data_IF_157769526726
#
_entry.id   IF_157769526726
#
_cell.length_a   1.000
_cell.length_b   1.000
_cell.length_c   1.000
_cell.angle_alpha   90.00
_cell.angle_beta   90.00
_cell.angle_gamma   90.00
#
_symmetry.space_group_name_H-M   'P 1'
#
loop_
_entity.id
_entity.type
_entity.pdbx_description
1 polymer ?
#
# COMPACT_ATOMS: atom_id res chain seq x y z
N UNK A 1 30.59 -21.34 16.90
CA UNK A 1 30.24 -20.63 18.22
C UNK A 1 28.84 -21.04 18.52
N UNK A 2 28.53 -21.56 19.07
CA UNK A 2 26.72 -21.73 19.34
C UNK A 2 26.38 -21.01 20.46
N UNK A 3 25.52 -20.21 21.07
CA UNK A 3 24.81 -19.63 21.73
C UNK A 3 24.48 -20.11 23.03
N UNK A 4 23.54 -19.45 23.80
CA UNK A 4 22.73 -20.03 24.64
C UNK A 4 21.75 -20.57 25.49
N UNK A 5 21.36 -21.41 23.62
CA UNK A 5 21.03 -22.43 23.87
C UNK A 5 19.52 -21.88 24.33
N UNK A 6 18.99 -20.55 24.04
CA UNK A 6 17.47 -20.03 24.03
C UNK A 6 17.06 -20.60 22.80
N UNK A 7 15.44 -20.81 22.71
CA UNK A 7 14.52 -21.04 21.73
C UNK A 7 14.68 -22.79 21.48
N UNK A 8 14.71 -23.43 22.68
CA UNK A 8 15.29 -25.33 22.34
C UNK A 8 16.17 -25.20 21.41
N UNK A 9 17.14 -24.54 21.93
CA UNK A 9 18.50 -24.31 20.43
C UNK A 9 18.70 -24.15 19.04
N UNK A 10 17.13 -23.87 18.73
CA UNK A 10 16.87 -22.77 17.37
C UNK A 10 17.54 -21.30 17.25
N UNK A 11 17.43 -20.57 18.21
CA UNK A 11 17.63 -19.11 18.23
C UNK A 11 18.59 -18.76 19.42
N UNK A 12 19.67 -19.08 19.46
CA UNK A 12 20.20 -18.30 20.21
C UNK A 12 20.59 -16.57 21.08
N UNK A 13 20.62 -16.24 21.82
CA UNK A 13 20.24 -14.98 22.36
C UNK A 13 19.52 -14.56 23.54
N UNK A 14 19.75 -13.79 24.03
CA UNK A 14 19.04 -12.81 25.37
C UNK A 14 17.81 -13.04 24.34
N UNK A 15 16.13 -13.38 25.09
CA UNK A 15 15.17 -13.32 24.58
C UNK A 15 14.51 -11.50 25.02
N UNK A 16 14.20 -11.20 23.57
CA UNK A 16 13.50 -9.38 23.71
C UNK A 16 12.10 -10.12 24.57
N UNK A 17 11.91 -10.35 26.07
CA UNK A 17 10.86 -10.55 27.19
C UNK A 17 10.04 -9.40 26.95
N UNK A 18 10.02 -8.22 26.24
CA UNK A 18 9.02 -6.72 26.22
C UNK A 18 8.68 -7.28 24.89
N UNK A 19 9.38 -7.43 23.50
CA UNK A 19 8.78 -7.35 22.49
C UNK A 19 7.76 -9.05 22.47
N UNK A 20 8.45 -10.60 22.71
CA UNK A 20 7.25 -11.05 22.88
C UNK A 20 6.01 -11.35 23.71
N UNK A 21 6.19 -10.24 24.81
CA UNK A 21 5.24 -9.77 25.40
C UNK A 21 3.95 -9.34 24.69
N UNK A 22 4.67 -8.04 24.53
CA UNK A 22 4.37 -7.77 22.97
C UNK A 22 3.31 -7.79 22.11
N UNK A 23 3.70 -8.94 21.19
CA UNK A 23 4.02 -9.51 20.63
C UNK A 23 2.31 -10.51 20.40
N UNK A 24 2.30 -11.02 21.91
CA UNK A 24 1.69 -11.79 22.31
C UNK A 24 0.55 -11.37 22.75
N UNK A 25 -0.13 -9.80 22.94
CA UNK A 25 -1.10 -9.06 23.25
C UNK A 25 -1.62 -8.50 21.92
N UNK A 26 -0.22 -8.05 20.58
CA UNK A 26 -1.12 -7.49 19.54
C UNK A 26 -1.61 -8.83 18.82
N UNK A 27 -0.67 -10.19 18.85
CA UNK A 27 -1.39 -11.36 18.37
C UNK A 27 -3.11 -11.37 19.02
N UNK A 28 -3.12 -11.26 19.83
CA UNK A 28 -4.43 -11.66 20.96
C UNK A 28 -5.80 -10.38 20.14
N UNK A 29 -5.15 -9.37 20.25
CA UNK A 29 -5.88 -8.03 19.98
C UNK A 29 -6.61 -8.63 18.07
N UNK A 30 -5.18 -8.74 17.23
CA UNK A 30 -5.49 -8.94 15.78
C UNK A 30 -6.74 -10.01 15.87
N UNK A 31 -6.51 -10.99 16.20
CA UNK A 31 -7.92 -12.23 16.26
C UNK A 31 -8.89 -11.87 16.71
N UNK A 32 -8.97 -10.93 17.68
CA UNK A 32 -10.12 -10.66 17.95
C UNK A 32 -11.34 -9.97 16.95
N UNK A 33 -10.11 -8.76 16.34
CA UNK A 33 -10.47 -7.68 15.57
C UNK A 33 -10.60 -8.44 14.00
N UNK A 34 -10.61 -9.23 13.62
CA UNK A 34 -10.76 -10.24 12.21
C UNK A 34 -11.94 -9.66 11.73
N UNK A 35 -13.29 -10.21 12.47
CA UNK A 35 -14.44 -9.58 11.37
C UNK A 35 -14.14 -8.34 11.46
N UNK A 36 -13.88 -7.71 11.91
CA UNK A 36 -14.39 -5.72 12.17
C UNK A 36 -13.08 -5.34 10.75
N UNK A 37 -11.94 -6.06 10.57
CA UNK A 37 -11.19 -5.72 9.73
C UNK A 37 -11.52 -6.48 8.52
N UNK A 38 -12.32 -7.03 8.57
CA UNK A 38 -12.66 -7.58 7.10
C UNK A 38 -13.76 -6.19 5.96
N UNK A 39 -14.23 -5.73 7.47
CA UNK A 39 -15.30 -4.54 6.30
C UNK A 39 -14.55 -3.59 6.29
N UNK A 40 -13.02 -3.36 6.40
CA UNK A 40 -11.99 -2.46 5.34
C UNK A 40 -12.39 -2.55 3.84
N UNK A 41 -12.82 -3.94 3.94
CA UNK A 41 -13.15 -4.17 2.23
C UNK A 41 -14.33 -3.06 1.54
N UNK A 42 -15.39 -3.00 2.36
CA UNK A 42 -16.16 -1.75 1.63
C UNK A 42 -15.48 -0.41 1.21
N UNK A 43 -14.72 -0.04 2.60
CA UNK A 43 -13.67 1.10 2.36
C UNK A 43 -13.03 1.58 1.29
N UNK A 44 -12.34 0.14 1.11
CA UNK A 44 -11.46 0.03 0.17
C UNK A 44 -12.20 0.52 -1.21
N UNK A 45 -13.03 -0.61 -1.58
CA UNK A 45 -14.04 -0.67 -2.99
C UNK A 45 -14.25 0.77 -3.34
N UNK A 46 -14.92 1.75 -2.20
CA UNK A 46 -15.61 2.58 -2.32
C UNK A 46 -14.64 3.65 -2.43
N UNK A 47 -13.36 3.87 -2.10
CA UNK A 47 -11.88 4.45 -2.45
C UNK A 47 -11.40 4.20 -4.00
N UNK A 48 -11.54 3.20 -4.46
CA UNK A 48 -11.46 2.36 -5.90
C UNK A 48 -12.18 3.61 -6.59
N UNK A 49 -13.64 2.74 -6.50
CA UNK A 49 -14.47 3.35 -7.55
C UNK A 49 -14.85 4.78 -7.41
N UNK A 50 -14.14 5.66 -5.89
CA UNK A 50 -13.93 7.09 -6.44
C UNK A 50 -13.11 7.31 -7.31
N UNK A 51 -11.61 6.65 -7.31
CA UNK A 51 -10.51 6.34 -8.30
C UNK A 51 -11.17 6.59 -9.57
N UNK A 52 -12.05 5.58 -10.11
CA UNK A 52 -12.84 5.10 -11.41
C UNK A 52 -12.75 6.90 -12.11
N UNK A 53 -13.50 6.98 -11.82
CA UNK A 53 -14.57 8.58 -11.76
C UNK A 53 -13.71 9.46 -12.11
N UNK A 54 -12.16 9.42 -12.13
CA UNK A 54 -11.31 10.58 -11.98
C UNK A 54 -10.38 10.24 -13.15
N UNK A 55 -10.27 8.81 -13.14
CA UNK A 55 -8.98 8.36 -14.27
C UNK A 55 -9.94 6.96 -14.32
N UNK A 56 -10.17 6.99 -15.58
CA UNK A 56 -10.78 5.92 -16.00
C UNK A 56 -10.22 4.38 -16.35
N UNK A 57 -8.80 4.73 -17.01
CA UNK A 57 -7.86 4.20 -17.28
C UNK A 57 -7.07 3.63 -16.89
N UNK A 58 -7.09 3.91 -14.76
CA UNK A 58 -6.17 2.78 -14.18
C UNK A 58 -6.50 1.93 -13.88
N UNK A 59 -5.52 0.97 -13.28
CA UNK A 59 -6.30 -0.68 -13.00
C UNK A 59 -5.89 -0.45 -11.56
N UNK A 60 -6.58 -1.44 -11.13
CA UNK A 60 -6.62 -2.15 -9.97
C UNK A 60 -6.02 -3.60 -10.14
N UNK A 61 -4.81 -3.54 -9.66
CA UNK A 61 -4.38 -4.97 -9.58
C UNK A 61 -4.87 -5.89 -8.58
N UNK A 62 -5.25 -7.38 -9.44
CA UNK A 62 -6.01 -8.37 -9.14
C UNK A 62 -7.33 -7.78 -8.51
N UNK A 63 -7.82 -6.56 -9.12
CA UNK A 63 -9.59 -6.98 -9.23
C UNK A 63 -10.11 -8.05 -8.92
N UNK A 64 -10.06 -8.83 -9.66
CA UNK A 64 -10.65 -9.59 -10.08
C UNK A 64 -10.58 -11.29 -9.41
N UNK A 65 -9.67 -11.36 -8.55
CA UNK A 65 -9.59 -11.94 -7.26
C UNK A 65 -10.07 -11.87 -5.93
N UNK A 66 -10.04 -12.82 -5.12
CA UNK A 66 -10.00 -12.80 -3.66
C UNK A 66 -8.45 -11.98 -3.28
N UNK A 67 -9.24 -10.38 -2.39
CA UNK A 67 -7.66 -9.79 -1.68
C UNK A 67 -8.04 -10.03 -0.53
N UNK A 68 -6.80 -8.86 0.28
CA UNK A 68 -7.20 -8.70 1.28
C UNK A 68 -7.85 -7.00 1.75
N UNK A 69 -8.53 -7.41 2.83
CA UNK A 69 -9.49 -6.29 3.19
C UNK A 69 -9.00 -4.43 2.70
N UNK A 70 -7.83 -4.43 2.82
CA UNK A 70 -7.36 -3.01 3.46
C UNK A 70 -6.30 -2.97 2.40
N UNK A 71 -6.13 -3.54 1.28
CA UNK A 71 -4.65 -3.24 0.56
C UNK A 71 -5.59 -2.97 -1.21
N UNK A 72 -4.88 -1.69 -1.73
CA UNK A 72 -5.14 -1.48 -2.87
C UNK A 72 -3.98 -1.57 -3.80
N UNK A 73 -3.89 -2.04 -4.83
CA UNK A 73 -2.72 -1.60 -5.59
C UNK A 73 -2.86 -1.07 -6.98
N UNK A 74 -2.82 0.66 -7.52
CA UNK A 74 -3.77 1.02 -8.45
C UNK A 74 -2.28 2.17 -9.33
N UNK A 75 -2.75 2.01 -10.59
CA UNK A 75 -1.79 2.57 -11.71
C UNK A 75 -2.42 3.94 -11.23
N UNK A 76 -1.97 5.23 -11.73
CA UNK A 76 -2.25 6.63 -11.89
C UNK A 76 -1.52 6.65 -13.24
N UNK A 77 -1.84 6.60 -14.62
CA UNK A 77 -1.45 6.75 -16.10
C UNK A 77 -1.21 7.73 -16.23
N UNK A 78 0.33 7.45 -16.52
CA UNK A 78 0.89 9.02 -16.92
C UNK A 78 1.83 9.84 -15.76
N UNK A 79 1.81 9.05 -14.69
CA UNK A 79 2.08 9.71 -13.52
C UNK A 79 2.78 8.87 -12.99
N UNK A 80 4.34 9.23 -12.78
CA UNK A 80 5.34 7.37 -11.97
C UNK A 80 4.94 7.67 -10.59
N UNK A 81 5.31 6.54 -9.96
CA UNK A 81 4.72 6.31 -8.69
C UNK A 81 5.74 6.81 -7.59
N UNK A 82 7.24 7.27 -8.07
CA UNK A 82 7.96 8.22 -7.34
C UNK A 82 7.12 9.57 -6.59
N UNK A 83 6.45 10.51 -8.37
CA UNK A 83 6.33 11.73 -7.96
C UNK A 83 4.94 11.46 -7.30
N UNK A 84 3.97 10.82 -7.71
CA UNK A 84 2.93 10.13 -6.46
C UNK A 84 3.29 10.26 -5.11
N UNK A 85 4.28 9.29 -4.85
CA UNK A 85 4.55 9.08 -3.42
C UNK A 85 5.15 10.84 -2.48
N UNK A 86 5.98 11.45 -3.61
CA UNK A 86 6.48 12.74 -3.30
C UNK A 86 5.17 13.53 -2.79
N UNK A 87 4.48 13.42 -3.88
CA UNK A 87 2.96 14.70 -3.97
C UNK A 87 2.14 14.55 -2.74
N UNK A 88 2.10 12.94 -2.39
CA UNK A 88 0.81 12.38 -1.03
C UNK A 88 1.81 13.15 -0.04
N UNK A 89 2.54 12.39 -0.20
CA UNK A 89 3.58 12.58 1.59
C UNK A 89 3.70 14.38 1.76
N UNK A 90 4.18 15.01 0.88
CA UNK A 90 3.75 16.81 1.04
C UNK A 90 2.54 16.91 1.30
N UNK A 91 1.13 16.41 1.28
CA UNK A 91 0.28 16.58 1.56
C UNK A 91 -0.08 15.92 2.89
N UNK A 92 0.93 15.33 3.36
CA UNK A 92 0.57 14.49 5.02
C UNK A 92 -0.11 13.11 4.42
N UNK A 93 0.21 12.39 3.56
CA UNK A 93 -0.41 11.39 3.24
C UNK A 93 0.60 10.10 2.94
N UNK A 94 0.49 9.07 3.60
CA UNK A 94 1.68 8.09 3.29
C UNK A 94 1.23 6.90 2.80
N UNK A 95 1.82 6.50 1.41
CA UNK A 95 1.46 5.45 0.72
C UNK A 95 2.71 4.45 0.17
N UNK A 96 2.71 3.76 -0.64
CA UNK A 96 4.09 2.97 -0.65
C UNK A 96 4.10 2.89 -2.03
N UNK A 97 5.54 3.00 -2.86
CA UNK A 97 5.77 2.51 -4.39
C UNK A 97 6.71 1.35 -4.25
N UNK A 98 6.59 0.35 -5.89
CA UNK A 98 7.27 -0.50 -5.83
C UNK A 98 7.26 -1.22 -4.94
N UNK A 99 8.71 -2.42 -5.07
CA UNK A 99 8.86 -4.05 -4.14
C UNK A 99 9.55 -3.17 -2.77
N UNK A 100 8.80 -3.70 -1.85
CA UNK A 100 8.81 -3.06 -0.02
C UNK A 100 10.22 -2.49 0.04
N UNK A 101 10.32 -1.53 0.66
CA UNK A 101 11.89 -0.96 1.14
C UNK A 101 13.10 -2.40 0.26
N UNK A 102 14.16 -0.89 -0.10
CA UNK A 102 15.51 -0.99 -0.20
C UNK A 102 15.92 -0.65 -1.35
N UNK A 103 16.67 0.29 -1.18
CA UNK A 103 18.29 0.81 -2.30
C UNK A 103 18.58 2.24 -2.63
N UNK A 104 16.82 3.25 -2.57
CA UNK A 104 16.91 4.67 -2.71
C UNK A 104 16.87 4.84 -4.25
N UNK A 105 16.51 3.40 -5.04
CA UNK A 105 16.30 4.21 -6.26
C UNK A 105 14.52 3.01 -6.31
N UNK A 106 14.09 4.11 -7.05
CA UNK A 106 12.64 3.73 -7.43
C UNK A 106 12.67 2.97 -8.69
N UNK A 107 12.81 1.86 -8.57
CA UNK A 107 12.30 0.72 -9.70
C UNK A 107 10.88 -0.18 -9.58
N UNK A 108 10.67 -0.11 -10.71
CA UNK A 108 9.06 -1.50 -11.02
C UNK A 108 9.38 -2.58 -9.72
N UNK A 109 8.12 -3.08 -9.67
CA UNK A 109 8.16 -3.78 -8.61
C UNK A 109 8.03 -5.22 -9.20
N UNK A 110 9.27 -5.95 -8.60
CA UNK A 110 9.49 -7.22 -9.17
C UNK A 110 8.22 -7.97 -8.87
N UNK A 111 7.49 -7.82 -8.16
CA UNK A 111 5.53 -8.85 -7.96
C UNK A 111 4.95 -8.24 -9.30
N UNK A 112 4.78 -6.87 -9.98
CA UNK A 112 4.09 -6.68 -10.86
C UNK A 112 4.76 -6.98 -12.29
N UNK A 113 6.10 -7.00 -12.05
CA UNK A 113 6.96 -7.79 -13.03
C UNK A 113 6.61 -8.94 -13.32
N UNK A 114 6.57 -9.96 -12.18
CA UNK A 114 6.14 -11.42 -12.63
C UNK A 114 4.75 -11.59 -12.45
N UNK A 115 3.75 -10.57 -12.27
CA UNK A 115 2.51 -10.79 -12.95
C UNK A 115 2.55 -10.25 -14.51
N UNK A 116 3.65 -10.00 -15.14
CA UNK A 116 3.52 -9.90 -16.42
C UNK A 116 3.10 -8.00 -16.98
N UNK A 117 3.19 -7.56 -15.91
CA UNK A 117 2.92 -5.72 -16.35
C UNK A 117 4.05 -5.08 -16.96
N UNK A 118 3.53 -4.56 -18.16
CA UNK A 118 4.55 -3.99 -18.92
C UNK A 118 5.39 -2.38 -17.88
N UNK A 119 6.58 -2.26 -17.75
CA UNK A 119 7.64 -1.82 -16.76
C UNK A 119 7.06 -0.01 -16.94
N UNK A 120 6.43 0.25 -18.09
CA UNK A 120 6.07 2.21 -17.96
C UNK A 120 4.78 1.88 -17.49
N UNK A 121 3.46 1.11 -17.27
CA UNK A 121 2.45 0.49 -16.59
C UNK A 121 3.14 0.47 -15.26
N UNK A 122 3.89 -0.52 -14.44
CA UNK A 122 3.95 -0.73 -13.35
C UNK A 122 4.47 0.72 -12.53
N UNK A 123 5.94 1.05 -13.00
CA UNK A 123 6.11 2.10 -12.91
C UNK A 123 5.45 3.63 -12.37
N UNK A 124 3.70 3.22 -13.00
CA UNK A 124 2.93 4.54 -11.86
C UNK A 124 2.37 3.87 -11.06
N UNK A 125 2.71 2.42 -10.34
CA UNK A 125 1.81 2.15 -9.62
C UNK A 125 1.88 2.15 -8.12
N UNK A 126 1.27 2.63 -7.09
CA UNK A 126 1.25 2.45 -5.84
C UNK A 126 0.42 2.24 -4.86
N UNK A 127 0.67 1.81 -3.77
CA UNK A 127 0.00 0.80 -2.79
C UNK A 127 -0.50 1.54 -1.86
N UNK A 128 -1.93 1.81 -1.54
CA UNK A 128 -2.43 2.11 -0.41
C UNK A 128 -3.20 1.07 0.26
N UNK A 129 -2.81 0.93 2.03
CA UNK A 129 -2.71 0.29 2.66
C UNK A 129 -3.94 0.66 3.95
N UNK A 130 -5.08 0.55 3.95
CA UNK A 130 -5.95 0.93 5.08
C UNK A 130 -5.92 0.48 6.58
N UNK A 131 -5.85 1.13 7.76
CA UNK A 131 -5.35 0.38 9.19
C UNK A 131 -6.86 0.38 9.84
N UNK A 132 -7.06 -0.34 10.45
CA UNK A 132 -8.21 -0.15 11.69
C UNK A 132 -8.87 1.15 12.08
N UNK A 133 -7.88 2.26 12.23
CA UNK A 133 -7.75 3.90 12.63
C UNK A 133 -8.46 4.40 11.08
N UNK A 134 -8.12 3.93 9.92
CA UNK A 134 -7.99 4.93 9.05
C UNK A 134 -10.23 5.29 8.73
N UNK A 135 -9.72 6.28 8.56
CA UNK A 135 -11.55 7.31 8.17
C UNK A 135 -11.51 7.48 7.00
N UNK A 136 -13.49 7.93 6.77
CA UNK A 136 -13.72 8.30 5.71
C UNK A 136 -13.10 9.79 5.29
N UNK A 137 -12.94 10.11 6.22
CA UNK A 137 -12.32 12.05 5.81
C UNK A 137 -11.13 11.57 5.25
N UNK A 138 -10.43 10.67 5.89
CA UNK A 138 -9.20 10.08 5.48
C UNK A 138 -8.63 9.82 4.24
N UNK A 139 -9.98 8.88 4.02
CA UNK A 139 -9.95 8.38 1.94
C UNK A 139 -10.27 9.38 1.05
N UNK A 140 -11.31 10.29 1.70
CA UNK A 140 -11.75 11.19 0.95
C UNK A 140 -10.80 12.60 0.72
N UNK A 141 -9.69 12.63 1.95
CA UNK A 141 -8.64 13.71 1.33
C UNK A 141 -7.75 12.71 0.39
N UNK A 142 -7.30 11.78 0.59
CA UNK A 142 -6.38 11.00 -0.49
C UNK A 142 -7.00 10.81 -1.77
N UNK A 143 -8.49 10.65 -2.07
CA UNK A 143 -9.08 10.87 -3.50
C UNK A 143 -8.98 12.15 -3.86
N UNK A 144 -9.27 13.35 -3.13
CA UNK A 144 -8.99 14.15 -3.43
C UNK A 144 -7.43 14.42 -4.17
N UNK A 145 -6.95 14.39 -3.18
CA UNK A 145 -5.24 14.57 -3.86
C UNK A 145 -5.04 13.88 -4.77
N UNK A 146 -5.20 12.91 -4.95
CA UNK A 146 -4.36 11.58 -5.58
C UNK A 146 -5.34 12.18 -7.11
N UNK A 147 -6.20 12.62 -7.16
CA UNK A 147 -7.38 13.48 -8.43
C UNK A 147 -6.64 14.84 -8.73
N UNK A 148 -6.36 15.72 -7.69
CA UNK A 148 -5.62 16.66 -8.26
C UNK A 148 -4.39 16.37 -8.52
N UNK A 149 -3.56 15.27 -8.25
CA UNK A 149 -2.11 15.39 -8.80
C UNK A 149 -2.41 14.51 -10.17
N UNK A 150 -3.35 13.82 -10.62
CA UNK A 150 -3.53 12.68 -12.07
C UNK A 150 -3.89 14.63 -12.75
N UNK A 151 -4.64 15.16 -12.45
CA UNK A 151 -5.23 16.28 -13.26
C UNK A 151 -3.96 17.47 -13.62
N UNK A 152 -3.17 17.42 -13.01
CA UNK A 152 -2.44 18.17 -12.76
C UNK A 152 -1.35 18.00 -14.06
N UNK A 153 -1.29 16.13 -13.83
CA UNK A 153 -0.47 15.47 -14.87
C UNK A 153 -0.96 15.45 -16.02
N UNK A 154 -2.05 14.92 -16.36
CA UNK A 154 -2.55 14.44 -17.67
C UNK A 154 -3.06 16.00 -18.37
N UNK A 155 -3.08 16.94 -17.55
CA UNK A 155 -3.37 18.54 -18.55
C UNK A 155 -1.37 18.66 -19.71
N UNK A 156 -0.68 18.71 -18.80
CA UNK A 156 0.81 18.45 -19.61
C UNK A 156 0.95 18.04 -20.69
N UNK A 157 0.52 16.37 -20.54
CA UNK A 157 0.29 15.49 -21.27
C UNK A 157 0.19 15.65 -22.86
N UNK A 158 -0.97 16.46 -22.51
CA UNK A 158 -1.78 17.22 -23.72
C UNK A 158 -1.22 18.06 -24.59
N UNK A 159 0.33 18.58 -24.19
CA UNK A 159 0.76 19.50 -24.42
C UNK A 159 2.25 19.54 -25.02
N UNK A 160 2.51 18.23 -25.21
CA UNK A 160 3.86 17.70 -26.15
C UNK A 160 3.81 16.80 -26.97
#
# INVERSE_FOLDING_TARGET
MVGGGQEMGRRSGTENVAGIAGFGEAARLAASELEQFAELTTMRNRMEEQLEEVAPSRKVIGSDVPRLPNTSCVTMPGVRSDTQVMALDLAGISVSAGSACSSGKVSASHVLDAMGMELDEAMTAIRISLGRSTTEDEINRFVETWSLIFKRNSSHASAA
#
